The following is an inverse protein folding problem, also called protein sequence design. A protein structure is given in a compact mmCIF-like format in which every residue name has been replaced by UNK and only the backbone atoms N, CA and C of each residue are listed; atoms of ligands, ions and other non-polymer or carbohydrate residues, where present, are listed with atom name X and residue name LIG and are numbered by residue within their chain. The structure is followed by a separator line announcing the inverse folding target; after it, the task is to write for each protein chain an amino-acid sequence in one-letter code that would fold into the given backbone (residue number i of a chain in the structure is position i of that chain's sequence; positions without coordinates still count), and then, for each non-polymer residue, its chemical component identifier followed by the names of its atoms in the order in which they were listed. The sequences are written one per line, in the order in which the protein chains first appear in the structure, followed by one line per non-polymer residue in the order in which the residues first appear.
data_IF_336249390441
#
_entry.id   IF_336249390441
#
_cell.length_a   1.000
_cell.length_b   1.000
_cell.length_c   1.000
_cell.angle_alpha   90.00
_cell.angle_beta   90.00
_cell.angle_gamma   90.00
#
_symmetry.space_group_name_H-M   'P 1'
#
loop_
_entity.id
_entity.type
_entity.pdbx_description
1 polymer ?
#
# COMPACT_ATOMS: atom_id res chain seq x y z
N UNK A 1 -16.05 32.30 1.41
CA UNK A 1 -16.20 31.33 2.12
C UNK A 1 -14.56 30.87 2.40
N UNK A 2 -14.44 30.55 4.07
CA UNK A 2 -12.74 30.04 4.38
C UNK A 2 -12.64 28.61 3.56
N UNK A 3 -10.94 28.54 2.98
CA UNK A 3 -10.32 27.04 2.10
C UNK A 3 -11.11 26.27 3.68
N UNK A 4 -10.40 26.11 4.77
CA UNK A 4 -10.19 25.58 5.62
C UNK A 4 -11.82 24.94 6.23
N UNK A 5 -12.65 25.04 5.64
CA UNK A 5 -14.06 25.24 6.10
C UNK A 5 -14.10 23.83 4.66
N UNK A 6 -14.08 24.59 3.83
CA UNK A 6 -14.53 24.16 2.30
C UNK A 6 -13.94 22.53 2.16
N UNK A 7 -12.35 22.86 2.68
CA UNK A 7 -11.67 21.40 3.07
C UNK A 7 -11.93 20.83 3.43
N UNK A 8 -12.60 21.06 5.36
CA UNK A 8 -13.28 19.98 5.84
C UNK A 8 -14.72 19.54 5.69
N UNK A 9 -15.38 20.22 5.35
CA UNK A 9 -16.79 19.87 4.57
C UNK A 9 -17.09 18.94 3.56
N UNK A 10 -15.83 19.15 2.29
CA UNK A 10 -15.74 18.08 1.54
C UNK A 10 -15.05 16.54 1.76
N UNK A 11 -14.20 16.81 2.84
CA UNK A 11 -13.69 15.82 3.81
C UNK A 11 -14.96 15.05 3.88
N UNK A 12 -15.68 15.66 4.97
CA UNK A 12 -16.59 15.06 5.67
C UNK A 12 -17.74 14.26 4.71
N UNK A 13 -18.63 15.09 3.92
CA UNK A 13 -19.37 14.22 2.89
C UNK A 13 -18.43 12.95 2.38
N UNK A 14 -17.72 13.40 1.61
CA UNK A 14 -16.32 12.00 1.07
C UNK A 14 -15.82 11.25 2.33
N UNK A 15 -15.94 11.41 3.18
CA UNK A 15 -15.93 10.21 4.19
C UNK A 15 -17.35 9.38 4.99
N UNK A 16 -18.81 10.43 4.42
CA UNK A 16 -19.81 9.56 4.48
C UNK A 16 -20.20 8.62 3.42
N UNK A 17 -19.17 8.52 2.24
CA UNK A 17 -19.67 7.86 1.18
C UNK A 17 -20.67 8.31 0.52
N UNK A 18 -20.59 9.86 0.65
CA UNK A 18 -21.46 10.59 -0.18
C UNK A 18 -20.48 11.42 -1.53
N UNK A 19 -21.28 11.53 -2.91
CA UNK A 19 -20.23 11.74 -3.88
C UNK A 19 -20.43 13.43 -3.64
N UNK A 20 -19.21 13.89 -3.92
CA UNK A 20 -19.49 15.27 -4.47
C UNK A 20 -18.79 16.26 -6.10
N UNK A 21 -20.19 16.95 -6.46
CA UNK A 21 -19.81 17.68 -7.59
C UNK A 21 -18.95 18.92 -7.76
N UNK A 22 -17.68 18.52 -8.27
CA UNK A 22 -17.03 19.81 -8.04
C UNK A 22 -18.03 21.53 -9.23
N UNK A 23 -19.00 21.20 -9.33
CA UNK A 23 -19.51 22.63 -10.18
C UNK A 23 -20.84 22.97 -9.15
N UNK A 24 -21.45 22.07 -8.80
CA UNK A 24 -22.30 22.32 -7.33
C UNK A 24 -21.74 22.94 -6.00
N UNK A 25 -20.68 22.51 -5.65
CA UNK A 25 -19.87 23.10 -4.59
C UNK A 25 -19.48 24.12 -5.23
N UNK A 26 -19.06 24.55 -6.31
CA UNK A 26 -18.22 25.68 -6.95
C UNK A 26 -19.54 26.95 -6.42
N UNK A 27 -21.25 26.65 -7.18
CA UNK A 27 -22.04 27.26 -6.48
C UNK A 27 -22.23 27.53 -5.21
N UNK A 28 -22.61 26.31 -4.27
CA UNK A 28 -22.22 26.37 -2.78
C UNK A 28 -21.94 27.41 -2.00
N UNK A 29 -20.79 26.98 -2.33
CA UNK A 29 -19.53 28.22 -1.69
C UNK A 29 -19.14 29.19 -2.36
N UNK A 30 -19.92 29.48 -3.37
CA UNK A 30 -19.50 30.75 -4.19
C UNK A 30 -17.98 31.21 -4.34
N UNK A 31 -17.40 30.13 -5.42
CA UNK A 31 -16.01 30.06 -5.87
C UNK A 31 -15.71 29.70 -6.66
N UNK A 32 -14.32 29.56 -7.51
CA UNK A 32 -14.52 28.88 -8.76
C UNK A 32 -14.24 27.71 -8.76
N UNK A 33 -14.88 26.81 -9.83
CA UNK A 33 -14.57 25.43 -9.64
C UNK A 33 -13.14 24.91 -9.72
N UNK A 34 -11.92 25.87 -10.25
CA UNK A 34 -10.83 25.59 -9.97
C UNK A 34 -10.37 25.34 -8.29
N UNK A 35 -10.66 26.20 -7.77
CA UNK A 35 -10.90 26.19 -5.64
C UNK A 35 -11.34 24.90 -5.50
N UNK A 36 -12.41 24.75 -6.02
CA UNK A 36 -12.54 23.10 -5.45
C UNK A 36 -11.93 22.22 -5.55
N UNK A 37 -11.20 22.22 -6.91
CA UNK A 37 -10.28 21.06 -7.54
C UNK A 37 -8.92 21.11 -6.91
N UNK A 38 -8.36 22.33 -6.35
CA UNK A 38 -7.11 22.46 -5.71
C UNK A 38 -7.81 21.64 -3.94
N UNK A 39 -8.94 21.82 -3.60
CA UNK A 39 -9.57 21.68 -2.76
C UNK A 39 -9.52 20.01 -2.45
N UNK A 40 -10.08 19.41 -3.37
CA UNK A 40 -10.07 18.19 -3.21
C UNK A 40 -8.52 17.47 -3.92
N UNK A 41 -7.48 17.96 -4.44
CA UNK A 41 -5.88 17.57 -4.79
C UNK A 41 -5.30 17.73 -3.18
N UNK A 42 -5.69 18.59 -2.52
CA UNK A 42 -5.21 18.90 -0.72
C UNK A 42 -5.77 17.46 -0.05
N UNK A 43 -6.94 16.99 -0.56
CA UNK A 43 -7.60 15.73 0.44
C UNK A 43 -7.05 14.55 -0.19
N UNK A 44 -6.90 14.50 -1.31
CA UNK A 44 -6.05 13.38 -1.93
C UNK A 44 -4.51 13.51 -1.77
N UNK A 45 -3.82 14.33 -1.61
CA UNK A 45 -2.47 14.11 -0.93
C UNK A 45 -2.27 13.89 0.79
N UNK A 46 -3.79 14.43 1.51
CA UNK A 46 -3.51 14.00 2.95
C UNK A 46 -4.19 12.32 2.93
N UNK A 47 -4.93 12.27 2.42
CA UNK A 47 -5.51 10.82 2.62
C UNK A 47 -4.01 9.62 2.06
N UNK A 48 -3.40 10.21 1.13
CA UNK A 48 -2.28 9.11 0.60
C UNK A 48 -1.39 9.12 1.82
N UNK A 49 -0.99 10.22 2.56
CA UNK A 49 0.13 10.33 3.48
C UNK A 49 -0.55 9.77 4.42
N UNK A 50 -1.63 9.78 5.08
CA UNK A 50 -2.26 9.08 6.03
C UNK A 50 -3.18 7.78 5.90
N UNK A 51 -2.69 7.47 4.89
CA UNK A 51 -3.10 6.16 4.39
C UNK A 51 -1.59 5.00 4.23
N UNK A 52 -0.85 5.93 4.49
CA UNK A 52 0.90 5.00 4.07
C UNK A 52 1.25 4.41 5.00
N UNK A 53 0.83 4.19 6.29
CA UNK A 53 0.68 3.48 7.06
C UNK A 53 -0.06 2.88 7.60
N UNK A 54 -1.49 2.45 6.70
CA UNK A 54 -2.82 2.15 7.20
C UNK A 54 -2.57 0.39 5.83
N UNK A 55 -3.38 -0.42 6.76
CA UNK A 55 -3.64 -1.34 5.98
C UNK A 55 -4.71 -1.20 4.83
N UNK A 56 -5.73 -0.53 5.25
CA UNK A 56 -6.99 0.49 4.21
C UNK A 56 -6.67 1.85 3.52
N UNK A 57 -6.52 1.07 1.78
CA UNK A 57 -6.20 2.51 1.11
C UNK A 57 -7.22 2.98 0.85
N UNK A 58 -7.36 4.41 1.07
CA UNK A 58 -8.53 5.62 1.04
C UNK A 58 -7.61 6.27 -0.72
N UNK A 59 -9.09 6.01 -1.64
CA UNK A 59 -8.37 6.99 -2.85
C UNK A 59 -9.92 7.79 -3.33
N UNK A 60 -9.72 8.96 -3.48
CA UNK A 60 -10.53 9.72 -4.51
C UNK A 60 -10.50 9.62 -5.81
N UNK A 61 -11.58 9.16 -5.96
CA UNK A 61 -12.22 8.51 -7.66
C UNK A 61 -12.81 9.66 -8.37
N UNK A 62 -12.96 9.81 -9.49
CA UNK A 62 -14.20 10.13 -10.13
C UNK A 62 -14.77 9.65 -11.05
N UNK A 63 -16.10 9.44 -11.09
CA UNK A 63 -17.08 9.08 -11.55
C UNK A 63 -17.90 9.84 -12.80
N UNK A 64 -16.89 9.49 -14.19
CA UNK A 64 -17.80 10.12 -15.28
C UNK A 64 -18.89 10.64 -15.63
N UNK A 65 -19.86 9.29 -15.08
CA UNK A 65 -21.21 9.37 -15.48
C UNK A 65 -22.13 10.34 -14.20
N UNK A 66 -21.75 10.43 -13.15
CA UNK A 66 -22.36 11.57 -12.55
C UNK A 66 -21.61 12.66 -12.08
N UNK A 67 -20.68 12.84 -13.01
CA UNK A 67 -19.46 13.72 -12.98
C UNK A 67 -19.27 14.58 -10.68
N UNK A 68 -19.00 13.18 -11.01
CA UNK A 68 -18.25 13.85 -9.02
C UNK A 68 -17.44 12.71 -8.52
N UNK A 69 -16.76 13.13 -7.88
CA UNK A 69 -15.92 12.22 -6.96
C UNK A 69 -16.46 11.66 -5.16
N UNK A 70 -15.81 10.32 -4.97
CA UNK A 70 -15.99 9.66 -4.24
C UNK A 70 -14.93 9.26 -3.75
N UNK A 71 -14.71 8.68 -2.25
CA UNK A 71 -13.55 8.05 -1.92
C UNK A 71 -14.11 6.31 -2.37
N UNK A 72 -13.19 5.61 -2.72
CA UNK A 72 -12.81 4.30 -2.80
C UNK A 72 -12.26 3.89 -1.62
N UNK A 73 -12.82 2.86 -0.29
CA UNK A 73 -12.11 2.06 0.19
C UNK A 73 -11.69 0.91 -0.35
N UNK A 74 -10.45 0.49 -0.57
CA UNK A 74 -9.45 -0.67 -0.54
C UNK A 74 -8.65 -1.49 0.26
N UNK A 75 -8.77 -2.79 0.78
CA UNK A 75 -7.57 -3.26 1.27
C UNK A 75 -5.97 -2.97 0.46
N UNK A 76 -5.25 -2.29 0.82
CA UNK A 76 -3.81 -2.38 -0.24
C UNK A 76 -3.40 -3.35 -0.21
N UNK A 77 -3.59 -4.37 -0.21
CA UNK A 77 -3.39 -6.06 -0.26
C UNK A 77 -4.44 -6.38 -1.04
N UNK A 78 -5.21 -6.22 -1.61
CA UNK A 78 -6.49 -6.30 -2.36
C UNK A 78 -6.29 -7.13 -4.14
N UNK A 79 -5.71 -6.23 -4.20
CA UNK A 79 -5.75 -6.34 -5.79
C UNK A 79 -4.23 -7.11 -6.40
N UNK A 80 -3.13 -7.68 -4.92
CA UNK A 80 -1.93 -8.40 -5.49
C UNK A 80 -1.73 -9.80 -5.02
N UNK A 81 -3.36 -10.29 -4.80
CA UNK A 81 -3.17 -11.92 -4.61
C UNK A 81 -2.92 -12.29 -6.01
N UNK A 82 -3.67 -11.75 -7.25
CA UNK A 82 -2.99 -12.44 -8.55
C UNK A 82 -1.90 -12.14 -9.17
N UNK A 83 -1.44 -11.31 -8.59
CA UNK A 83 0.13 -10.59 -9.45
C UNK A 83 1.52 -11.47 -8.51
N UNK A 84 1.72 -12.42 -9.48
CA UNK A 84 3.03 -13.09 -9.09
C UNK A 84 4.59 -12.41 -9.96
N UNK A 85 4.90 -11.93 -9.11
CA UNK A 85 6.72 -11.52 -9.25
C UNK A 85 7.52 -12.14 -9.03
N UNK A 86 8.84 -12.52 -9.57
CA UNK A 86 9.81 -12.89 -9.60
C UNK A 86 10.46 -12.58 -8.69
N UNK A 87 11.19 -13.26 -7.18
CA UNK A 87 11.98 -13.13 -6.46
C UNK A 87 12.99 -13.77 -6.06
N UNK A 88 13.95 -12.69 -5.57
CA UNK A 88 15.43 -13.49 -4.90
C UNK A 88 15.15 -13.42 -3.91
N UNK A 89 15.99 -14.60 -3.00
CA UNK A 89 16.12 -14.57 -1.87
C UNK A 89 17.96 -15.16 -1.65
N UNK A 90 18.41 -14.54 -0.38
CA UNK A 90 19.11 -15.72 0.04
C UNK A 90 18.57 -16.43 0.67
N UNK A 91 18.83 -18.08 1.51
CA UNK A 91 18.67 -18.48 1.53
C UNK A 91 19.77 -19.68 2.75
N UNK A 92 19.23 -19.65 4.17
CA UNK A 92 20.37 -20.66 5.07
C UNK A 92 20.15 -22.45 4.04
N UNK A 93 21.31 -22.95 4.04
CA UNK A 93 20.95 -24.49 3.59
C UNK A 93 19.82 -25.29 4.45
N UNK A 94 19.63 -24.98 5.62
CA UNK A 94 18.70 -25.82 6.48
C UNK A 94 17.39 -24.94 6.19
N UNK A 95 17.47 -23.78 5.73
CA UNK A 95 15.93 -23.55 5.49
C UNK A 95 16.07 -23.90 4.15
N UNK A 96 16.51 -23.96 3.13
CA UNK A 96 16.35 -24.37 1.62
C UNK A 96 15.78 -25.76 1.89
N UNK A 97 16.45 -26.40 2.34
CA UNK A 97 15.89 -28.21 2.71
C UNK A 97 14.39 -27.78 3.17
N UNK A 98 13.77 -27.47 3.71
CA UNK A 98 12.41 -27.28 3.98
C UNK A 98 11.63 -26.98 3.01
N UNK A 99 12.28 -25.46 2.06
CA UNK A 99 11.07 -25.14 1.18
C UNK A 99 11.50 -25.57 -0.35
N UNK A 100 12.32 -26.30 -0.36
CA UNK A 100 12.83 -26.99 -1.86
C UNK A 100 11.97 -28.28 -2.38
N UNK A 101 10.73 -28.86 -1.04
CA UNK A 101 9.21 -29.34 -1.67
C UNK A 101 8.44 -28.52 -2.22
N UNK A 102 8.98 -26.97 -2.79
CA UNK A 102 8.13 -26.54 -3.49
C UNK A 102 8.85 -26.19 -5.01
N UNK A 103 7.84 -26.91 -6.10
CA UNK A 103 8.95 -27.19 -7.50
C UNK A 103 8.85 -25.98 -8.12
N UNK A 104 8.26 -24.82 -7.48
CA UNK A 104 9.08 -23.55 -8.08
C UNK A 104 10.33 -22.37 -8.10
N UNK A 105 11.43 -23.71 -6.85
CA UNK A 105 12.00 -22.89 -6.10
C UNK A 105 13.17 -23.21 -7.29
N UNK A 106 14.32 -21.88 -8.12
CA UNK A 106 15.39 -22.30 -8.80
C UNK A 106 16.09 -21.64 -8.12
N UNK A 107 17.48 -22.34 -8.03
CA UNK A 107 18.70 -22.02 -7.50
C UNK A 107 19.40 -21.17 -8.02
N UNK A 108 19.46 -19.75 -7.98
CA UNK A 108 20.77 -18.71 -8.86
C UNK A 108 22.47 -19.32 -8.84
N UNK A 109 22.39 -19.04 -7.32
CA UNK A 109 24.08 -19.25 -6.59
C UNK A 109 23.86 -20.27 -5.58
N UNK A 110 25.40 -20.62 -5.11
CA UNK A 110 25.61 -21.24 -3.97
C UNK A 110 26.39 -20.54 -3.35
N UNK A 111 26.55 -20.03 -2.23
CA UNK A 111 27.65 -19.54 -1.44
C UNK A 111 28.13 -20.56 -0.18
N UNK A 112 29.37 -19.59 0.54
CA UNK A 112 29.73 -20.37 1.35
C UNK A 112 28.98 -21.18 2.66
N UNK A 113 27.33 -20.97 3.11
CA UNK A 113 26.67 -21.06 3.89
C UNK A 113 24.99 -20.98 3.72
N UNK A 114 24.65 -20.28 2.55
CA UNK A 114 23.60 -20.08 1.57
C UNK A 114 23.25 -20.37 0.26
N UNK A 115 21.71 -20.30 -0.22
CA UNK A 115 21.87 -20.35 -1.49
C UNK A 115 20.74 -18.84 -1.63
N UNK A 116 21.68 -18.35 -2.94
CA UNK A 116 20.36 -17.55 -3.64
C UNK A 116 19.31 -18.02 -4.81
N UNK A 117 17.77 -18.14 -3.86
CA UNK A 117 17.53 -18.79 -4.42
C UNK A 117 15.91 -18.16 -4.87
N UNK A 118 15.27 -18.61 -6.23
CA UNK A 118 14.20 -17.69 -6.83
C UNK A 118 13.07 -18.31 -6.56
N UNK A 119 12.09 -17.74 -6.46
CA UNK A 119 10.68 -18.09 -6.48
C UNK A 119 9.40 -17.40 -7.36
N UNK A 120 8.17 -17.47 -7.44
CA UNK A 120 7.73 -16.74 -8.33
C UNK A 120 5.92 -16.58 -7.40
N UNK A 121 6.29 -15.51 -6.77
CA UNK A 121 5.28 -14.98 -5.52
C UNK A 121 4.23 -13.80 -5.65
N UNK A 122 3.62 -13.98 -4.98
CA UNK A 122 2.53 -12.99 -4.73
C UNK A 122 3.16 -11.67 -3.88
N UNK A 123 3.35 -10.48 -3.76
CA UNK A 123 3.45 -9.86 -3.09
C UNK A 123 3.82 -10.10 -1.46
N UNK A 124 2.33 -10.45 -0.67
CA UNK A 124 2.31 -10.90 0.42
C UNK A 124 2.52 -11.60 0.76
N UNK A 125 3.43 -12.62 -0.06
CA UNK A 125 3.55 -13.94 0.71
C UNK A 125 5.08 -13.76 0.39
N UNK A 126 5.61 -12.82 -0.38
CA UNK A 126 6.78 -12.29 -0.37
C UNK A 126 7.42 -12.49 0.61
N UNK A 127 6.84 -10.69 1.43
CA UNK A 127 6.51 -10.04 2.23
C UNK A 127 6.96 -10.97 3.72
N UNK A 128 5.48 -11.53 3.71
CA UNK A 128 5.14 -12.98 5.13
C UNK A 128 6.65 -14.17 5.27
N UNK A 129 6.92 -14.27 4.07
CA UNK A 129 8.29 -15.04 3.90
C UNK A 129 9.71 -14.49 5.03
N UNK A 130 9.26 -13.23 4.43
CA UNK A 130 10.69 -12.32 4.98
C UNK A 130 10.17 -12.25 6.63
N UNK A 131 8.99 -12.20 7.02
CA UNK A 131 8.84 -12.07 8.52
C UNK A 131 9.06 -13.97 9.72
N UNK A 132 8.41 -14.37 8.81
CA UNK A 132 8.05 -15.86 8.63
C UNK A 132 9.79 -16.30 9.41
N UNK A 133 10.73 -16.12 8.38
CA UNK A 133 11.96 -16.78 8.57
C UNK A 133 13.00 -15.81 8.69
N UNK A 134 12.59 -14.60 9.10
CA UNK A 134 13.75 -13.17 8.59
C UNK A 134 14.89 -13.68 10.24
N UNK A 135 15.08 -15.04 10.29
CA UNK A 135 16.56 -15.16 11.00
C UNK A 135 17.80 -16.16 9.92
N UNK A 136 16.67 -16.67 9.18
CA UNK A 136 17.52 -17.45 7.65
C UNK A 136 16.92 -17.36 6.40
N UNK A 137 16.29 -15.91 6.11
CA UNK A 137 16.02 -15.85 4.97
C UNK A 137 16.11 -14.33 4.51
N UNK A 138 16.79 -13.78 3.64
CA UNK A 138 17.00 -12.69 3.58
C UNK A 138 16.75 -12.08 2.05
N UNK A 139 15.22 -11.23 1.71
CA UNK A 139 14.82 -10.55 0.14
C UNK A 139 16.02 -9.81 0.07
N UNK A 140 16.33 -10.28 -1.76
CA UNK A 140 17.77 -9.62 -2.37
C UNK A 140 16.78 -8.90 -3.50
N UNK A 141 16.04 -9.27 -4.08
CA UNK A 141 15.06 -8.78 -4.93
C UNK A 141 14.05 -9.17 -4.53
N UNK A 142 12.64 -7.97 -5.85
CA UNK A 142 13.09 -6.76 -6.33
C UNK A 142 13.30 -5.82 -5.05
N UNK A 143 13.74 -4.34 -5.65
CA UNK A 143 14.14 -2.89 -5.28
C UNK A 143 12.75 -2.84 -4.32
N UNK A 144 11.45 -2.60 -5.09
CA UNK A 144 10.23 -2.40 -4.32
C UNK A 144 10.04 -3.24 -3.09
N UNK A 145 10.43 -4.34 -3.40
CA UNK A 145 9.77 -5.30 -2.43
C UNK A 145 10.43 -5.21 -0.59
N UNK A 146 11.94 -4.79 -1.16
CA UNK A 146 12.60 -4.76 -0.09
C UNK A 146 12.18 -3.02 0.37
N UNK A 147 11.54 -2.67 -0.38
CA UNK A 147 11.30 -1.15 0.35
C UNK A 147 10.14 -1.46 1.07
N UNK A 148 8.89 -2.02 0.18
CA UNK A 148 7.74 -2.51 0.85
C UNK A 148 7.98 -3.03 2.41
N UNK A 149 8.78 -4.10 2.10
CA UNK A 149 9.14 -4.78 3.74
C UNK A 149 10.01 -4.05 4.78
N UNK A 150 10.90 -2.56 4.24
CA UNK A 150 11.74 -1.70 5.53
C UNK A 150 10.20 -1.44 5.74
N UNK A 151 9.34 -0.72 5.16
CA UNK A 151 7.75 -0.02 5.62
C UNK A 151 7.33 -0.65 6.85
N UNK A 152 7.06 -1.98 6.12
CA UNK A 152 6.40 -2.78 7.33
C UNK A 152 7.03 -2.96 8.56
N UNK A 153 8.65 -3.88 8.34
CA UNK A 153 9.17 -4.04 9.46
C UNK A 153 8.91 -2.27 10.37
N UNK A 154 9.04 -1.04 9.94
CA UNK A 154 8.94 0.05 10.87
C UNK A 154 7.87 0.07 11.25
N UNK A 155 6.86 0.15 10.68
CA UNK A 155 5.27 -0.19 10.92
C UNK A 155 5.37 -0.83 12.18
N UNK A 156 5.91 -2.60 12.19
CA UNK A 156 5.41 -3.28 13.10
C UNK A 156 6.25 -2.87 14.40
N UNK A 157 7.35 -2.50 14.24
CA UNK A 157 8.19 -1.92 15.72
C UNK A 157 7.25 -0.53 16.20
N UNK A 158 7.32 0.30 15.04
CA UNK A 158 6.39 1.51 15.65
C UNK A 158 5.28 0.54 16.78
N UNK A 159 4.47 0.14 16.53
CA UNK A 159 3.49 -0.90 17.05
C UNK A 159 3.88 -1.20 18.43
N UNK A 160 4.66 -1.96 18.65
CA UNK A 160 5.40 -2.34 19.81
C UNK A 160 5.57 -1.18 20.60
N UNK A 161 6.76 -0.29 19.82
CA UNK A 161 6.76 0.35 21.19
C UNK A 161 5.87 1.70 21.26
N UNK A 162 4.87 1.83 20.50
CA UNK A 162 3.68 3.04 21.23
C UNK A 162 2.27 2.09 22.10
N UNK A 163 2.77 0.31 21.92
CA UNK A 163 1.35 0.10 22.65
C UNK A 163 -0.08 0.30 21.95
N UNK A 164 0.24 0.58 20.29
CA UNK A 164 -1.11 0.70 19.97
C UNK A 164 -1.96 -0.47 19.40
N UNK A 165 -2.40 -0.74 19.93
CA UNK A 165 -3.48 -2.02 18.99
C UNK A 165 -4.46 -1.61 18.49
#
# INVERSE_FOLDING_TARGET
MEQAFRVLNIYDKLLKNETVNKLELATEFNVNPRTIQRDIDNIRHYLYESTLHSDLELQIQFEQSKNSYFIKRSPKYSHQDDLRVQVTYEVTFKLYETLKIRDDIKILNKNDKTYDVQMNLNPNEAIDLCFQYHRSLRLISPDHLLKQFTVELIKLQMIYLRNEV
#
